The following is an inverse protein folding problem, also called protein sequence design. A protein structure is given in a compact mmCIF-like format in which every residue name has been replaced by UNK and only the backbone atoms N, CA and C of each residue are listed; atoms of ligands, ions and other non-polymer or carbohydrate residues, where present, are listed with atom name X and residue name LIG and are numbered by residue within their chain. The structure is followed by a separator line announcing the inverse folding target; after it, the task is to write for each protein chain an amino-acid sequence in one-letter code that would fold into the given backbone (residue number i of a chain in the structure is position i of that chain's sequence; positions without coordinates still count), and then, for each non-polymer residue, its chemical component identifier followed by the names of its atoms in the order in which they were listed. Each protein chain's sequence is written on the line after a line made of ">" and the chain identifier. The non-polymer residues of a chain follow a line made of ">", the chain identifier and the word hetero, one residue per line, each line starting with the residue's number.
data_IF_995619581354
#
_entry.id   IF_995619581354
#
_cell.length_a   1.000
_cell.length_b   1.000
_cell.length_c   1.000
_cell.angle_alpha   90.00
_cell.angle_beta   90.00
_cell.angle_gamma   90.00
#
_symmetry.space_group_name_H-M   'P 1'
#
loop_
_entity.id
_entity.type
_entity.pdbx_description
1 polymer ?
#
# COMPACT_ATOMS: atom_id res chain seq x y z
N UNK A 1 -3.44 -13.35 14.97
CA UNK A 1 -3.24 -11.95 14.51
C UNK A 1 -3.39 -11.74 13.02
N UNK A 2 -3.81 -10.44 12.69
CA UNK A 2 -3.94 -10.18 11.83
C UNK A 2 -2.79 -9.73 10.51
N UNK A 3 -3.06 -9.62 9.59
CA UNK A 3 -1.79 -9.48 8.46
C UNK A 3 -1.06 -8.33 8.82
N UNK A 4 0.11 -8.17 8.96
CA UNK A 4 1.33 -7.31 9.19
C UNK A 4 2.25 -6.94 8.21
N UNK A 5 2.72 -5.64 7.96
CA UNK A 5 4.07 -5.49 7.29
C UNK A 5 4.57 -4.55 7.93
N UNK A 6 6.45 -4.45 7.77
CA UNK A 6 7.04 -3.95 8.77
C UNK A 6 7.90 -2.97 8.07
N UNK A 7 8.45 -2.21 8.32
CA UNK A 7 9.42 -1.01 7.63
C UNK A 7 10.81 -1.72 7.80
N UNK A 8 10.92 -2.29 9.09
CA UNK A 8 12.15 -3.25 9.66
C UNK A 8 12.23 -4.77 8.74
N UNK A 9 11.92 -4.82 7.72
CA UNK A 9 11.71 -5.80 6.83
C UNK A 9 11.36 -5.66 5.59
N UNK A 10 12.30 -4.79 4.84
CA UNK A 10 12.27 -4.10 3.73
C UNK A 10 12.06 -5.03 2.28
N UNK A 11 12.46 -6.37 2.55
CA UNK A 11 11.72 -7.48 1.67
C UNK A 11 10.48 -8.29 1.95
N UNK A 12 9.75 -7.60 2.51
CA UNK A 12 8.75 -8.31 3.23
C UNK A 12 7.12 -7.23 2.14
N UNK A 13 7.69 -7.22 1.10
CA UNK A 13 6.56 -6.79 -0.10
C UNK A 13 5.49 -7.27 -0.78
N UNK A 14 4.37 -6.89 -0.96
CA UNK A 14 3.26 -7.17 -2.13
C UNK A 14 3.39 -7.09 -3.39
N UNK A 15 3.76 -8.48 -4.09
CA UNK A 15 3.97 -8.35 -4.81
C UNK A 15 2.85 -8.51 -5.93
N UNK A 16 2.70 -8.07 -7.27
CA UNK A 16 1.56 -8.27 -8.81
C UNK A 16 1.86 -10.04 -8.79
N UNK A 17 0.70 -10.30 -9.27
CA UNK A 17 1.10 -12.00 -9.74
C UNK A 17 1.85 -11.74 -11.57
N UNK A 18 1.65 -10.64 -11.74
CA UNK A 18 2.59 -10.38 -13.32
C UNK A 18 4.18 -9.78 -12.74
N UNK A 19 4.17 -9.69 -11.22
CA UNK A 19 5.51 -9.00 -11.24
C UNK A 19 5.45 -7.76 -11.46
N UNK A 20 4.70 -7.06 -12.28
CA UNK A 20 4.97 -5.62 -12.78
C UNK A 20 5.11 -4.65 -11.26
N UNK A 21 3.69 -4.98 -10.87
CA UNK A 21 4.11 -4.04 -9.52
C UNK A 21 4.11 -4.43 -8.14
N UNK A 22 4.92 -3.42 -7.18
CA UNK A 22 5.13 -3.61 -5.78
C UNK A 22 4.72 -3.23 -4.44
N UNK A 23 4.25 -3.39 -3.94
CA UNK A 23 3.74 -2.26 -2.85
C UNK A 23 4.29 -2.98 -1.42
N UNK A 24 4.96 -1.93 -0.28
CA UNK A 24 5.44 -2.18 1.06
C UNK A 24 5.99 -0.35 1.19
N UNK A 25 6.90 -0.36 2.00
CA UNK A 25 7.67 0.81 2.71
C UNK A 25 8.75 1.25 1.59
N UNK A 26 8.48 2.05 1.36
CA UNK A 26 9.66 3.16 0.51
C UNK A 26 10.29 4.17 1.07
N UNK A 27 11.46 3.92 1.25
CA UNK A 27 12.53 5.04 1.69
C UNK A 27 12.39 6.67 0.52
N UNK A 28 11.99 7.20 1.66
CA UNK A 28 11.56 8.79 0.65
C UNK A 28 12.81 9.98 1.43
N UNK A 29 13.61 9.34 2.60
CA UNK A 29 15.29 10.00 2.87
C UNK A 29 15.47 9.18 4.27
N UNK A 30 16.92 10.24 4.70
CA UNK A 30 16.77 9.89 6.07
C UNK A 30 16.00 9.14 6.88
N UNK A 31 16.32 8.08 7.26
CA UNK A 31 14.86 7.27 8.53
C UNK A 31 13.41 7.69 8.51
N UNK A 32 13.20 8.23 7.08
CA UNK A 32 12.32 8.67 6.71
C UNK A 32 11.45 7.76 5.73
N UNK A 33 9.89 6.94 5.66
CA UNK A 33 9.40 6.13 4.81
C UNK A 33 8.02 6.08 4.68
N UNK A 34 7.65 6.04 3.27
CA UNK A 34 6.22 5.70 3.16
C UNK A 34 5.74 4.27 2.87
N UNK A 35 4.44 3.98 2.97
CA UNK A 35 3.97 2.84 2.45
C UNK A 35 3.31 2.91 1.02
N UNK A 36 3.57 2.56 0.05
CA UNK A 36 3.58 3.11 -1.45
C UNK A 36 3.23 1.60 -2.20
N UNK A 37 2.74 1.96 -3.46
CA UNK A 37 2.39 0.90 -4.84
C UNK A 37 3.73 1.85 -5.67
N UNK A 38 4.31 0.82 -6.24
CA UNK A 38 5.84 1.33 -7.84
C UNK A 38 4.99 0.26 -8.89
N UNK A 39 6.07 0.47 -9.12
CA UNK A 39 6.36 -0.14 -11.20
C UNK A 39 7.79 -1.38 -10.73
N UNK A 40 7.89 -2.19 -10.25
CA UNK A 40 9.03 -2.77 -9.68
C UNK A 40 10.25 -2.79 -10.96
N UNK A 41 10.18 -3.08 -12.39
CA UNK A 41 11.16 -3.45 -12.90
C UNK A 41 11.66 -1.44 -13.40
N UNK A 42 10.98 -0.22 -12.93
CA UNK A 42 11.81 0.61 -13.03
C UNK A 42 12.72 1.23 -12.31
N UNK A 43 13.55 1.81 -13.10
CA UNK A 43 15.08 2.18 -12.01
C UNK A 43 15.00 3.34 -11.26
N UNK A 44 13.87 4.03 -11.59
CA UNK A 44 13.23 5.41 -10.64
C UNK A 44 11.98 4.76 -9.79
N UNK A 45 11.89 3.54 -9.79
CA UNK A 45 10.77 3.29 -8.64
C UNK A 45 9.44 4.41 -8.57
N UNK A 46 9.06 4.07 -10.07
CA UNK A 46 7.64 4.54 -10.50
C UNK A 46 6.43 4.82 -9.70
N UNK A 47 5.99 5.58 -8.22
CA UNK A 47 5.36 5.66 -7.61
C UNK A 47 3.75 5.72 -8.27
N UNK A 48 2.90 4.09 -8.13
CA UNK A 48 1.86 4.76 -8.46
C UNK A 48 0.63 4.62 -7.50
N UNK A 49 0.98 4.89 -6.09
CA UNK A 49 -0.12 5.23 -5.14
C UNK A 49 0.64 5.33 -3.48
N UNK A 50 0.46 6.54 -2.63
CA UNK A 50 1.07 5.98 -1.03
C UNK A 50 0.32 6.48 0.04
N UNK A 51 -0.12 5.35 0.48
CA UNK A 51 -0.78 5.78 1.65
C UNK A 51 -0.61 7.47 2.47
N UNK A 52 0.79 7.61 3.23
CA UNK A 52 1.11 8.71 4.17
C UNK A 52 2.07 9.40 3.58
N UNK A 53 1.51 10.10 2.39
CA UNK A 53 2.73 10.88 1.61
C UNK A 53 3.22 12.16 2.47
N UNK A 54 1.97 12.84 2.97
CA UNK A 54 2.39 14.07 3.77
C UNK A 54 2.88 13.70 5.33
N UNK A 55 2.88 12.15 5.58
CA UNK A 55 3.03 11.98 6.81
C UNK A 55 3.96 10.93 6.93
N UNK A 56 5.31 11.19 6.71
CA UNK A 56 6.55 9.95 6.60
C UNK A 56 6.65 9.58 7.70
N UNK A 57 7.08 8.10 8.27
CA UNK A 57 7.28 7.42 9.13
C UNK A 57 8.36 6.96 9.51
N UNK A 58 8.72 6.89 10.56
CA UNK A 58 10.23 6.34 11.06
C UNK A 58 10.55 4.92 10.45
N UNK A 59 11.63 4.63 10.09
CA UNK A 59 12.43 3.55 9.72
C UNK A 59 12.57 2.11 10.82
N UNK A 60 12.21 2.39 11.78
CA UNK A 60 12.31 1.50 12.67
C UNK A 60 10.54 1.69 13.42
N UNK A 61 10.30 0.63 13.81
CA UNK A 61 9.05 0.49 14.64
C UNK A 61 7.43 0.64 14.04
N UNK A 62 7.40 1.27 12.44
CA UNK A 62 6.61 1.34 11.75
C UNK A 62 6.14 0.52 11.35
N UNK A 63 4.70 0.09 11.10
CA UNK A 63 4.40 -1.09 10.67
C UNK A 63 2.52 -0.96 9.69
N UNK A 64 2.19 -1.52 9.27
CA UNK A 64 1.00 -1.68 7.95
C UNK A 64 0.48 -2.71 8.94
N UNK A 65 -1.02 -2.84 9.60
CA UNK A 65 -1.35 -3.88 10.28
C UNK A 65 -2.96 -3.61 9.86
N UNK A 66 -3.41 -4.70 9.78
CA UNK A 66 -5.11 -5.11 9.17
C UNK A 66 -5.12 -5.83 11.05
N UNK A 67 -6.52 -4.81 11.39
CA UNK A 67 -6.21 -5.21 12.51
C UNK A 67 -7.96 -5.95 12.51
N UNK A 68 -7.82 -6.19 13.67
CA UNK A 68 -9.18 -7.15 14.36
C UNK A 68 -10.58 -6.45 13.81
N UNK A 69 -10.79 -5.40 14.04
CA UNK A 69 -11.75 -4.51 13.82
C UNK A 69 -12.42 -4.48 12.23
N UNK A 70 -11.56 -4.82 11.09
CA UNK A 70 -11.13 -4.60 9.63
C UNK A 70 -10.42 -3.32 9.21
N UNK A 71 -10.28 -2.35 10.18
CA UNK A 71 -9.46 -1.25 10.17
C UNK A 71 -7.93 -1.55 9.69
N UNK A 72 -7.41 -1.28 8.50
CA UNK A 72 -6.07 -0.83 8.16
C UNK A 72 -5.23 0.26 8.57
N UNK A 73 -4.16 -0.17 9.42
CA UNK A 73 -3.92 0.64 10.44
C UNK A 73 -2.28 1.15 9.65
N UNK A 74 -1.76 2.31 9.29
CA UNK A 74 0.02 2.42 9.43
C UNK A 74 0.25 3.03 10.87
N UNK A 75 1.25 2.46 11.49
CA UNK A 75 1.52 2.69 12.60
C UNK A 75 2.80 3.43 12.46
N UNK A 76 3.38 4.02 13.97
CA UNK A 76 4.92 4.59 13.80
C UNK A 76 5.03 4.61 15.21
N UNK A 77 6.70 4.88 15.25
CA UNK A 77 7.59 4.18 16.60
C UNK A 77 6.87 5.01 17.91
N UNK A 78 5.95 6.62 17.59
CA UNK A 78 5.46 6.85 18.55
C UNK A 78 4.07 7.14 18.89
N UNK A 79 3.30 7.27 17.49
CA UNK A 79 2.22 7.04 17.31
C UNK A 79 1.58 6.02 16.25
N UNK A 80 -0.08 5.89 17.50
CA UNK A 80 -0.23 4.45 16.74
C UNK A 80 -1.27 4.90 15.79
N UNK A 81 -1.44 5.89 15.10
CA UNK A 81 -2.34 5.87 14.15
C UNK A 81 -1.44 7.12 12.91
N UNK A 82 -1.04 6.92 12.36
CA UNK A 82 -0.66 7.98 11.09
C UNK A 82 -1.34 7.72 9.87
N UNK A 83 -2.38 6.68 9.15
CA UNK A 83 -2.48 6.42 8.08
C UNK A 83 -3.80 5.33 8.46
N UNK A 84 -4.71 5.38 8.17
CA UNK A 84 -6.03 4.24 8.07
C UNK A 84 -7.02 4.36 7.10
N UNK A 85 -7.07 3.30 5.95
CA UNK A 85 -8.44 2.74 5.21
C UNK A 85 -9.47 2.64 6.36
N UNK A 86 -10.89 3.12 6.46
CA UNK A 86 -11.48 2.47 6.88
C UNK A 86 -12.02 2.12 6.42
N UNK A 87 -12.22 0.17 6.74
CA UNK A 87 -13.51 -0.54 5.98
C UNK A 87 -14.42 -1.40 6.94
N UNK A 88 -14.80 -1.96 6.40
CA UNK A 88 -15.83 -3.09 6.95
C UNK A 88 -15.94 -4.24 6.90
N UNK A 89 -14.31 -4.32 6.61
CA UNK A 89 -13.81 -5.94 6.68
C UNK A 89 -14.13 -6.86 8.37
N UNK A 90 -14.00 -8.20 7.79
CA UNK A 90 -13.55 -8.85 9.24
C UNK A 90 -12.36 -8.80 9.18
N UNK A 91 -11.19 -8.85 10.26
CA UNK A 91 -9.71 -9.33 9.73
C UNK A 91 -9.63 -10.70 9.68
N UNK A 92 -10.55 -11.63 9.80
CA UNK A 92 -10.81 -13.17 10.01
C UNK A 92 -11.06 -13.27 8.58
N UNK A 93 -11.52 -12.81 7.54
CA UNK A 93 -11.70 -12.94 5.84
C UNK A 93 -11.31 -11.92 5.05
N UNK A 94 -10.00 -11.48 5.61
CA UNK A 94 -10.05 -9.83 4.65
C UNK A 94 -8.14 -10.23 4.90
N UNK A 95 -7.67 -9.75 3.39
CA UNK A 95 -6.46 -10.25 2.95
C UNK A 95 -6.32 -8.90 2.23
N UNK A 96 -4.64 -8.75 2.14
CA UNK A 96 -3.98 -7.35 1.34
C UNK A 96 -4.01 -8.28 -0.28
N UNK A 97 -4.09 -7.77 -1.47
CA UNK A 97 -3.99 -8.12 -2.66
C UNK A 97 -3.19 -6.81 -3.81
N UNK A 98 -2.31 -6.66 -4.41
CA UNK A 98 -1.86 -6.32 -5.42
C UNK A 98 -2.28 -6.50 -6.53
N UNK A 99 -3.10 -6.01 -7.82
CA UNK A 99 -3.60 -6.17 -8.87
C UNK A 99 -2.72 -5.92 -9.85
N UNK A 100 -2.50 -6.77 -11.38
CA UNK A 100 -1.44 -6.26 -12.23
C UNK A 100 -1.46 -5.25 -12.44
N UNK A 101 -2.69 -3.95 -12.44
CA UNK A 101 -3.31 -2.91 -12.98
C UNK A 101 -2.82 -1.97 -11.81
N UNK A 102 -1.49 -2.42 -10.48
CA UNK A 102 -1.02 -1.47 -9.78
C UNK A 102 -2.21 -1.12 -8.59
N UNK A 103 -3.44 -1.87 -8.96
CA UNK A 103 -4.64 -1.52 -7.93
C UNK A 103 -4.66 -2.38 -6.30
N UNK A 104 -4.02 -1.87 -5.17
CA UNK A 104 -4.11 -2.50 -3.96
C UNK A 104 -5.54 -2.59 -3.41
N UNK A 105 -5.82 -3.49 -3.45
CA UNK A 105 -7.19 -3.81 -2.46
C UNK A 105 -7.31 -4.96 -1.30
N UNK A 106 -8.20 -4.52 -0.72
CA UNK A 106 -8.46 -5.04 0.68
C UNK A 106 -9.76 -6.25 0.48
N UNK A 107 -9.55 -7.23 0.13
CA UNK A 107 -10.26 -8.20 -0.61
C UNK A 107 -11.18 -9.19 0.45
N UNK A 108 -12.58 -9.76 0.60
CA UNK A 108 -12.57 -10.84 1.21
C UNK A 108 -11.57 -12.23 0.58
N UNK A 109 -11.82 -12.73 1.95
CA UNK A 109 -10.80 -14.26 1.65
C UNK A 109 -12.01 -15.44 1.45
N UNK A 110 -13.08 -15.13 1.58
CA UNK A 110 -14.48 -16.07 1.45
C UNK A 110 -14.99 -16.33 0.31
N UNK A 111 -15.04 -14.77 -0.28
CA UNK A 111 -15.34 -13.84 -1.42
C UNK A 111 -14.84 -12.87 -2.07
N UNK A 112 -14.06 -14.30 -3.05
CA UNK A 112 -12.74 -12.89 -3.55
C UNK A 112 -13.68 -11.70 -4.36
N UNK A 113 -14.89 -11.84 -4.89
CA UNK A 113 -15.46 -10.82 -5.40
C UNK A 113 -15.95 -9.68 -4.52
N UNK A 114 -15.79 -9.86 -2.97
CA UNK A 114 -16.44 -8.84 -2.03
C UNK A 114 -14.43 -8.05 -1.94
N UNK A 115 -14.91 -6.57 -2.41
CA UNK A 115 -14.12 -5.44 -2.30
C UNK A 115 -14.27 -4.85 -1.17
N UNK A 116 -13.56 -4.65 -0.02
CA UNK A 116 -13.19 -4.14 0.90
C UNK A 116 -13.05 -2.89 1.12
N UNK A 117 -12.34 -2.50 0.44
CA UNK A 117 -11.21 -1.11 0.18
C UNK A 117 -10.39 -1.22 -0.69
N UNK A 118 -10.05 -0.19 -1.60
CA UNK A 118 -9.11 -0.24 -3.09
C UNK A 118 -8.26 0.94 -3.05
N UNK A 119 -7.14 0.61 -3.39
CA UNK A 119 -6.06 2.23 -3.38
C UNK A 119 -6.58 3.38 -4.35
N UNK A 120 -7.49 2.82 -6.03
CA UNK A 120 -7.89 4.07 -6.76
C UNK A 120 -8.82 4.57 -6.22
N UNK A 121 -9.72 4.26 -5.66
CA UNK A 121 -10.71 4.57 -4.82
C UNK A 121 -10.16 6.14 -3.90
N UNK A 122 -8.89 6.08 -3.35
CA UNK A 122 -8.34 6.92 -2.67
C UNK A 122 -6.99 7.60 -3.43
N UNK A 123 -6.85 8.21 -4.31
CA UNK A 123 -5.88 8.79 -5.10
C UNK A 123 -5.28 9.68 -4.12
N UNK A 124 -3.97 10.18 -3.56
CA UNK A 124 -2.76 10.35 -2.86
C UNK A 124 -2.04 11.34 -3.66
N UNK A 125 -1.72 9.96 -5.19
CA UNK A 125 -1.31 11.29 -5.70
C UNK A 125 -0.41 10.06 -6.94
N UNK A 126 -1.59 10.20 -8.00
CA UNK A 126 -0.58 9.52 -9.38
C UNK A 126 -0.89 10.22 -10.45
N UNK A 127 -0.38 11.25 -11.03
CA UNK A 127 -0.77 12.06 -12.12
C UNK A 127 0.06 11.16 -13.18
N UNK A 128 -1.01 9.64 -13.54
CA UNK A 128 -0.35 9.04 -14.55
C UNK A 128 -0.04 9.39 -15.81
N UNK A 129 0.95 9.49 -16.38
CA UNK A 129 1.82 10.78 -17.39
C UNK A 129 0.96 10.10 -18.45
N UNK A 130 -0.13 11.11 -18.69
CA UNK A 130 -1.37 11.28 -19.72
C UNK A 130 -0.33 11.42 -20.89
N UNK A 131 0.24 10.34 -21.68
CA UNK A 131 0.77 10.79 -23.00
C UNK A 131 0.12 9.75 -24.01
N UNK A 132 -0.87 10.13 -24.63
CA UNK A 132 -0.90 9.94 -26.15
C UNK A 132 0.32 10.83 -26.98
N UNK A 133 1.42 10.73 -27.27
CA UNK A 133 1.77 10.68 -28.51
C UNK A 133 1.07 10.80 -29.66
N UNK A 134 1.52 11.95 -30.08
CA UNK A 134 1.57 12.18 -31.68
C UNK A 134 0.75 13.48 -32.86
N UNK A 135 1.71 14.45 -33.00
CA UNK A 135 0.83 15.16 -34.19
C UNK A 135 0.60 16.64 -34.82
N UNK A 136 1.67 17.41 -34.96
CA UNK A 136 1.99 18.13 -36.04
C UNK A 136 3.34 18.91 -36.01
#
# INVERSE_FOLDING_TARGET
>A
MGESLSVEKPNDTILSPNGAFSAGFHSVGDNAYVFSVWFTESKDDSIVWTANRDYPVNGHRSRLTLQRDGHLILSDAGKSNVWTANTNASSASASLRLLDCGNLILHSTDDESTIFWQSFDHPTDTLLPTNPSRGT
#
